data_IF_441091771255
#
_entry.id   IF_441091771255
#
_cell.length_a   1.000
_cell.length_b   1.000
_cell.length_c   1.000
_cell.angle_alpha   90.00
_cell.angle_beta   90.00
_cell.angle_gamma   90.00
#
_symmetry.space_group_name_H-M   'P 1'
#
loop_
_entity.id
_entity.type
_entity.pdbx_description
1 polymer ?
#
# COMPACT_ATOMS: atom_id res chain seq x y z
N UNK A 1 -18.28 -23.38 13.91
CA UNK A 1 -17.99 -21.59 14.04
C UNK A 1 -17.58 -21.15 12.80
N UNK A 2 -17.78 -20.05 12.60
CA UNK A 2 -17.90 -19.03 10.81
C UNK A 2 -15.99 -18.93 11.46
N UNK A 3 -15.27 -18.40 10.82
CA UNK A 3 -13.77 -17.95 10.97
C UNK A 3 -13.98 -17.01 10.02
N UNK A 4 -13.65 -15.28 10.44
CA UNK A 4 -13.50 -14.13 9.56
C UNK A 4 -12.45 -14.40 8.24
N UNK A 5 -12.54 -14.07 7.36
CA UNK A 5 -11.61 -13.88 6.67
C UNK A 5 -9.86 -13.17 6.66
N UNK A 6 -9.24 -14.12 6.08
CA UNK A 6 -7.74 -13.32 6.48
C UNK A 6 -7.16 -12.64 5.56
N UNK A 7 -6.18 -11.90 5.99
CA UNK A 7 -5.36 -11.22 5.02
C UNK A 7 -4.24 -11.30 5.11
N UNK A 8 -3.40 -12.09 3.16
CA UNK A 8 -2.11 -12.87 3.51
C UNK A 8 -1.66 -11.97 2.58
N UNK A 9 -1.87 -11.07 2.10
CA UNK A 9 -1.14 -9.45 1.31
C UNK A 9 -0.42 -8.90 2.26
N UNK A 10 0.80 -8.34 1.50
CA UNK A 10 1.62 -7.06 2.37
C UNK A 10 1.10 -5.83 1.45
N UNK A 11 1.28 -4.46 1.88
CA UNK A 11 1.18 -2.99 1.00
C UNK A 11 2.71 -2.72 1.26
N UNK A 12 3.30 -2.25 -0.15
CA UNK A 12 4.27 -1.68 -0.34
C UNK A 12 4.37 0.01 1.18
N UNK A 13 4.83 0.19 2.36
CA UNK A 13 4.40 1.39 2.72
C UNK A 13 4.83 2.79 2.21
N UNK A 14 5.65 2.31 0.90
CA UNK A 14 6.20 3.74 0.39
C UNK A 14 5.86 4.10 -1.37
N UNK A 15 5.31 4.88 -1.78
CA UNK A 15 5.23 5.44 -3.28
C UNK A 15 5.81 6.87 -3.43
N UNK A 16 5.86 7.23 -4.87
CA UNK A 16 6.69 8.43 -4.99
C UNK A 16 5.32 8.90 -5.91
N UNK A 17 5.52 9.74 -6.25
CA UNK A 17 4.78 11.12 -6.57
C UNK A 17 4.49 10.64 -8.09
N UNK A 18 3.80 11.03 -8.65
CA UNK A 18 3.77 10.89 -10.31
C UNK A 18 3.89 9.55 -10.83
N UNK A 19 4.30 8.48 -9.94
CA UNK A 19 4.80 6.92 -10.70
C UNK A 19 3.59 5.98 -10.15
N UNK A 20 3.11 5.05 -10.82
CA UNK A 20 1.79 4.63 -10.82
C UNK A 20 2.16 3.14 -8.99
N UNK A 21 1.45 3.14 -7.92
CA UNK A 21 1.35 2.31 -6.85
C UNK A 21 0.37 1.75 -7.24
N UNK A 22 0.50 -0.19 -7.21
CA UNK A 22 -0.36 -1.23 -7.30
C UNK A 22 -0.07 -1.68 -6.13
N UNK A 23 -1.52 -2.09 -5.44
CA UNK A 23 -1.22 -3.82 -4.69
C UNK A 23 -2.50 -4.21 -4.62
N UNK A 24 -2.61 -5.93 -4.62
CA UNK A 24 -3.58 -6.27 -4.66
C UNK A 24 -3.26 -6.41 -2.87
N UNK A 25 -5.12 -7.01 -2.43
CA UNK A 25 -5.45 -7.22 -1.64
C UNK A 25 -5.35 -8.94 -1.90
N UNK A 26 -5.24 -9.88 -1.10
CA UNK A 26 -5.54 -11.17 -1.03
C UNK A 26 -6.04 -11.61 0.35
N UNK A 27 -6.87 -12.46 0.47
CA UNK A 27 -7.59 -12.93 1.40
C UNK A 27 -7.98 -14.65 1.16
N UNK A 28 -7.50 -15.03 2.49
CA UNK A 28 -8.18 -16.42 2.58
C UNK A 28 -9.09 -16.60 3.38
N UNK A 29 -10.69 -17.16 3.19
CA UNK A 29 -11.30 -18.26 4.29
C UNK A 29 -11.37 -19.58 4.86
N UNK A 30 -10.96 -19.72 6.16
CA UNK A 30 -10.29 -21.42 6.16
C UNK A 30 -11.38 -22.15 6.34
N UNK A 31 -13.26 -21.34 6.21
CA UNK A 31 -14.02 -22.40 5.92
C UNK A 31 -14.51 -22.53 4.54
N UNK A 32 -13.72 -21.75 3.67
CA UNK A 32 -13.96 -21.61 1.97
C UNK A 32 -14.64 -21.28 1.76
N UNK A 33 -15.58 -20.46 2.63
CA UNK A 33 -17.07 -19.68 1.96
C UNK A 33 -15.85 -18.19 0.83
N UNK A 34 -17.17 -17.62 0.26
CA UNK A 34 -17.21 -16.91 -0.61
C UNK A 34 -16.44 -15.40 0.07
N UNK A 35 -15.65 -14.92 -0.42
CA UNK A 35 -15.23 -13.59 -0.19
C UNK A 35 -15.29 -12.18 -0.85
N UNK A 36 -15.86 -11.48 -0.69
CA UNK A 36 -16.06 -9.60 -1.08
C UNK A 36 -14.93 -9.09 -0.57
N UNK A 37 -14.56 -8.38 -1.23
CA UNK A 37 -13.88 -7.01 -0.95
C UNK A 37 -14.54 -5.65 -1.00
N UNK A 38 -14.07 -4.80 -0.21
CA UNK A 38 -14.61 -3.40 -0.81
C UNK A 38 -13.81 -2.05 0.06
N UNK A 39 -13.61 -1.44 -0.84
CA UNK A 39 -12.92 0.01 -0.51
C UNK A 39 -13.50 0.96 0.85
N UNK A 40 -13.04 1.43 1.81
CA UNK A 40 -13.74 1.90 2.97
C UNK A 40 -12.88 2.78 2.78
N UNK A 41 -11.65 3.72 2.83
CA UNK A 41 -10.95 4.50 2.54
C UNK A 41 -9.97 4.79 1.68
N UNK A 42 -9.93 5.76 0.56
CA UNK A 42 -8.67 5.76 -0.46
C UNK A 42 -8.35 6.51 -0.48
N UNK A 43 -7.13 7.42 -0.95
CA UNK A 43 -6.68 8.23 -1.09
C UNK A 43 -7.58 8.96 -2.95
N UNK A 44 -6.89 10.09 -3.32
CA UNK A 44 -7.90 10.92 -4.54
C UNK A 44 -6.88 10.48 -4.91
N UNK A 45 -7.49 10.01 -6.54
CA UNK A 45 -6.31 9.26 -7.86
C UNK A 45 -6.28 8.38 -7.61
N UNK A 46 -6.68 7.25 -6.70
CA UNK A 46 -6.74 5.89 -7.05
C UNK A 46 -8.25 5.83 -7.50
N UNK A 47 -7.67 4.00 -7.49
CA UNK A 47 -9.14 3.10 -7.87
C UNK A 47 -8.76 1.91 -7.16
N UNK A 48 -10.15 0.96 -7.18
CA UNK A 48 -9.88 -0.04 -6.77
C UNK A 48 -10.98 -1.23 -6.98
N UNK A 49 -10.48 -2.00 -7.97
CA UNK A 49 -11.63 -3.13 -8.43
C UNK A 49 -11.69 -4.25 -7.44
N UNK A 50 -13.02 -4.32 -7.21
CA UNK A 50 -13.28 -5.40 -5.97
C UNK A 50 -13.74 -6.66 -6.09
N UNK A 51 -13.47 -7.22 -7.97
CA UNK A 51 -13.74 -8.14 -8.31
C UNK A 51 -12.24 -8.84 -8.10
N UNK A 52 -11.07 -7.82 -8.81
CA UNK A 52 -9.27 -8.55 -8.76
C UNK A 52 -8.88 -8.39 -7.13
N UNK A 53 -9.56 -7.89 -5.93
CA UNK A 53 -8.49 -6.83 -5.30
C UNK A 53 -7.80 -5.98 -5.69
N UNK A 54 -7.18 -5.07 -6.96
CA UNK A 54 -6.34 -4.89 -7.25
C UNK A 54 -6.76 -3.72 -6.88
N UNK A 55 -5.81 -2.26 -6.00
CA UNK A 55 -6.03 -1.22 -5.68
C UNK A 55 -4.42 -0.67 -6.92
N UNK A 56 -5.51 0.51 -7.94
CA UNK A 56 -4.48 1.37 -8.22
C UNK A 56 -4.48 2.90 -7.67
N UNK A 57 -2.90 3.36 -7.80
CA UNK A 57 -3.23 4.79 -7.41
C UNK A 57 -2.06 5.25 -8.17
N UNK A 58 -1.47 6.39 -8.69
CA UNK A 58 -0.99 7.48 -8.78
C UNK A 58 -0.54 9.05 -8.11
N UNK A 59 -0.29 8.82 -6.88
CA UNK A 59 0.02 10.11 -6.05
C UNK A 59 0.46 11.52 -6.74
N UNK A 60 -0.33 12.54 -6.11
CA UNK A 60 0.35 13.60 -6.71
C UNK A 60 0.74 14.64 -5.25
N UNK A 61 1.31 15.50 -5.90
CA UNK A 61 2.32 16.38 -5.15
C UNK A 61 1.30 17.18 -4.06
N UNK A 62 0.73 16.78 -3.48
CA UNK A 62 -0.41 17.68 -2.62
C UNK A 62 -0.60 16.27 -1.58
N UNK A 63 -0.31 15.35 -2.49
CA UNK A 63 -0.58 14.11 -1.60
C UNK A 63 0.64 13.01 -0.43
N UNK A 64 2.10 13.84 -0.52
CA UNK A 64 3.48 13.82 -0.17
C UNK A 64 3.21 13.55 1.46
N UNK A 65 3.19 12.95 2.07
CA UNK A 65 3.56 12.22 2.91
C UNK A 65 2.38 11.32 3.52
N UNK A 66 2.02 10.88 4.89
CA UNK A 66 1.38 9.51 5.25
C UNK A 66 0.21 9.64 4.28
N UNK A 67 -0.45 8.34 3.83
CA UNK A 67 -2.05 8.49 3.04
C UNK A 67 -2.32 7.48 3.43
N UNK A 68 -3.76 7.26 4.16
CA UNK A 68 -4.24 5.90 4.54
C UNK A 68 -5.48 5.34 3.22
N UNK A 69 -5.51 4.22 3.74
CA UNK A 69 -6.36 3.25 2.71
C UNK A 69 -6.68 1.90 3.40
N UNK A 70 -7.90 1.85 3.34
CA UNK A 70 -8.64 0.60 4.07
C UNK A 70 -9.38 0.03 3.18
N UNK A 71 -9.08 -1.26 3.60
CA UNK A 71 -10.14 -2.35 3.19
C UNK A 71 -11.49 -2.62 3.69
N UNK A 72 -12.44 -3.50 3.65
CA UNK A 72 -13.39 -4.67 3.81
C UNK A 72 -13.17 -5.68 3.39
N UNK A 73 -12.91 -6.74 4.34
CA UNK A 73 -12.79 -8.18 3.57
C UNK A 73 -14.21 -8.85 4.34
N UNK A 74 -15.74 -9.08 3.40
CA UNK A 74 -16.39 -10.20 3.87
C UNK A 74 -16.51 -11.38 3.46
N UNK A 75 -16.89 -12.64 4.08
CA UNK A 75 -17.79 -13.54 3.81
C UNK A 75 -18.84 -13.70 3.25
N UNK A 76 -19.88 -15.10 3.10
CA UNK A 76 -21.03 -15.06 2.89
C UNK A 76 -22.22 -15.17 4.12
N UNK A 77 -21.21 -15.80 5.56
CA UNK A 77 -21.92 -15.48 6.87
C UNK A 77 -21.51 -14.46 7.81
N UNK A 78 -21.06 -13.58 7.23
CA UNK A 78 -21.30 -12.45 7.78
C UNK A 78 -19.67 -12.01 8.65
N UNK A 79 -18.41 -12.96 9.17
CA UNK A 79 -17.12 -12.97 8.66
C UNK A 79 -16.52 -11.54 8.05
N UNK A 80 -16.08 -10.71 9.59
CA UNK A 80 -15.51 -9.09 8.21
C UNK A 80 -13.88 -9.10 8.94
N UNK A 81 -13.41 -8.66 8.05
CA UNK A 81 -11.84 -8.33 8.69
C UNK A 81 -11.31 -6.95 7.97
N UNK A 82 -11.19 -6.46 8.70
CA UNK A 82 -10.69 -4.92 8.40
C UNK A 82 -8.97 -4.24 7.61
N UNK A 83 -8.59 -4.49 6.91
CA UNK A 83 -7.19 -4.12 5.99
C UNK A 83 -6.80 -2.95 6.00
N UNK A 84 -5.97 -1.61 7.11
CA UNK A 84 -5.78 -0.90 7.08
C UNK A 84 -4.05 -0.67 7.22
N UNK A 85 -3.87 0.10 6.07
CA UNK A 85 -2.42 0.86 5.89
C UNK A 85 -2.06 2.30 5.60
N UNK A 86 -0.72 2.67 5.96
CA UNK A 86 -0.33 3.92 5.38
C UNK A 86 0.51 3.78 3.84
N UNK A 87 0.76 4.79 3.27
CA UNK A 87 1.52 4.60 2.13
C UNK A 87 2.15 6.33 2.38
N UNK A 88 3.35 5.91 2.38
CA UNK A 88 4.11 7.36 2.44
C UNK A 88 4.35 7.72 1.34
N UNK A 89 4.11 9.09 0.93
CA UNK A 89 4.26 9.48 -0.62
C UNK A 89 5.76 10.08 -0.31
N UNK A 90 6.80 9.71 -1.40
CA UNK A 90 7.82 10.57 -1.71
C UNK A 90 7.91 11.87 -2.31
N UNK A 91 8.74 11.93 -2.70
CA UNK A 91 8.80 13.07 -4.32
C UNK A 91 10.14 12.18 -5.40
N UNK A 92 10.08 12.15 -6.59
CA UNK A 92 10.33 11.45 -7.31
C UNK A 92 11.77 12.29 -7.49
N UNK A 93 12.84 11.40 -7.10
CA UNK A 93 14.35 12.33 -7.34
C UNK A 93 14.42 12.68 -8.97
N UNK A 94 13.68 12.18 -9.89
CA UNK A 94 13.81 12.59 -10.89
C UNK A 94 13.52 14.47 -11.69
N UNK A 95 12.44 14.65 -11.09
CA UNK A 95 12.10 15.83 -10.83
C UNK A 95 12.77 16.65 -10.33
N UNK A 96 13.93 16.76 -9.67
CA UNK A 96 15.07 17.61 -9.60
C UNK A 96 16.27 17.54 -10.49
N UNK A 97 15.91 18.68 -11.01
CA UNK A 97 17.18 18.96 -11.88
C UNK A 97 18.32 19.64 -10.95
N UNK A 98 19.12 18.57 -11.24
CA UNK A 98 20.36 18.54 -10.83
C UNK A 98 20.72 19.50 -11.23
N UNK A 99 21.18 20.47 -10.67
CA UNK A 99 21.82 21.88 -10.21
C UNK A 99 23.17 21.33 -9.55
N UNK A 100 23.74 20.62 -10.17
CA UNK A 100 25.44 19.83 -9.74
C UNK A 100 26.06 20.75 -8.75
N UNK A 101 26.03 20.64 -7.45
CA UNK A 101 26.93 21.06 -6.68
C UNK A 101 27.05 20.22 -5.32
N UNK A 102 26.56 18.60 -5.69
CA UNK A 102 26.80 18.47 -4.19
C UNK A 102 26.45 16.28 -4.76
N UNK A 103 27.28 15.60 -5.37
CA UNK A 103 27.10 14.03 -5.73
C UNK A 103 27.36 13.61 -4.17
N UNK A 104 26.99 13.35 -3.23
CA UNK A 104 27.46 11.73 -3.08
C UNK A 104 25.98 10.91 -2.34
N UNK A 105 24.59 11.73 -2.08
CA UNK A 105 23.50 11.50 -0.98
C UNK A 105 22.46 10.69 -1.86
N UNK A 106 22.88 10.05 -2.96
CA UNK A 106 22.27 9.08 -3.56
C UNK A 106 22.27 7.46 -3.22
N UNK A 107 23.30 7.58 -2.70
CA UNK A 107 23.18 5.84 -2.07
C UNK A 107 23.01 5.80 -0.92
N UNK A 108 22.97 6.95 0.14
CA UNK A 108 22.68 6.86 1.19
C UNK A 108 20.90 6.47 1.35
N UNK A 109 20.48 6.97 0.59
CA UNK A 109 18.65 6.27 0.90
C UNK A 109 18.67 4.80 0.58
N UNK A 110 19.25 4.10 -0.33
CA UNK A 110 19.05 2.86 -0.99
C UNK A 110 19.85 2.14 0.87
N UNK A 111 20.57 2.52 1.52
CA UNK A 111 21.41 1.70 2.35
C UNK A 111 20.50 1.52 3.66
N UNK A 112 19.78 2.76 4.28
CA UNK A 112 19.23 2.92 5.02
C UNK A 112 17.83 2.43 5.34
N UNK A 113 16.95 1.66 4.42
CA UNK A 113 16.11 0.81 3.81
C UNK A 113 16.75 -0.05 4.17
N UNK A 114 18.06 -0.97 4.15
CA UNK A 114 18.42 -2.54 4.44
C UNK A 114 18.71 -2.34 5.76
N UNK A 115 19.24 -1.59 6.69
CA UNK A 115 19.85 -1.68 8.12
C UNK A 115 18.70 -1.95 9.43
N UNK A 116 17.72 -1.11 8.73
CA UNK A 116 16.37 -1.25 9.72
C UNK A 116 15.79 -2.24 9.74
N UNK A 117 16.07 -3.36 9.12
CA UNK A 117 15.28 -4.85 8.89
C UNK A 117 15.91 -5.52 9.55
N UNK A 118 17.21 -5.60 10.13
CA UNK A 118 18.16 -6.81 11.08
C UNK A 118 18.06 -6.19 12.75
N UNK A 119 17.53 -4.84 12.65
CA UNK A 119 17.44 -5.05 14.18
C UNK A 119 16.26 -5.42 15.07
N UNK A 120 15.59 -5.87 14.76
CA UNK A 120 14.17 -6.57 15.20
C UNK A 120 13.27 -7.92 15.09
N UNK A 121 15.03 -8.99 15.04
CA UNK A 121 14.96 -10.46 14.69
C UNK A 121 15.84 -10.85 15.84
#
# INVERSE_FOLDING_TARGET
MNMPPRVISQPKPVALNNFEYNYRVVAEDLNRDAIRYKATKLPRFSDFDPRTGLFKWRPRNLQKGPNDVAFEITDTHGGVTIHEFQVHVFEDPSQRRFLFTGWPLLLAFAGMIFVLGLALS
#
